data_IF_168443304585
#
_entry.id   IF_168443304585
#
_cell.length_a   1.000
_cell.length_b   1.000
_cell.length_c   1.000
_cell.angle_alpha   90.00
_cell.angle_beta   90.00
_cell.angle_gamma   90.00
#
_symmetry.space_group_name_H-M   'P 1'
#
loop_
_entity.id
_entity.type
_entity.pdbx_description
1 polymer ?
#
# COMPACT_ATOMS: atom_id res chain seq x y z
N UNK A 1 -5.39 -1.57 -55.62
CA UNK A 1 -4.41 -1.35 -54.74
C UNK A 1 -4.73 -0.52 -53.47
N UNK A 2 -5.58 -0.80 -52.71
CA UNK A 2 -5.43 0.23 -51.28
C UNK A 2 -4.58 -0.20 -50.28
N UNK A 3 -3.56 0.82 -49.96
CA UNK A 3 -3.02 0.78 -49.27
C UNK A 3 -3.22 0.65 -48.13
N UNK A 4 -3.27 -0.17 -47.21
CA UNK A 4 -3.17 -0.59 -45.41
C UNK A 4 -2.60 0.32 -44.41
N UNK A 5 -3.05 1.59 -43.70
CA UNK A 5 -1.66 2.07 -43.13
C UNK A 5 -1.83 1.53 -41.35
N UNK A 6 -1.09 0.58 -41.54
CA UNK A 6 -0.32 0.22 -40.06
C UNK A 6 -0.68 0.79 -39.06
N UNK A 7 -1.22 0.72 -38.21
CA UNK A 7 -0.92 0.04 -36.97
C UNK A 7 -0.28 0.69 -36.11
N UNK A 8 0.29 2.15 -36.08
CA UNK A 8 1.00 2.80 -35.34
C UNK A 8 -0.13 3.60 -34.79
N UNK A 9 0.41 3.71 -33.37
CA UNK A 9 -0.31 3.89 -32.00
C UNK A 9 -0.56 5.57 -31.95
N UNK A 10 -1.83 6.47 -31.80
CA UNK A 10 -1.10 7.82 -31.77
C UNK A 10 -1.07 8.08 -30.78
N UNK A 11 -0.27 9.42 -30.29
CA UNK A 11 0.19 9.71 -29.16
C UNK A 11 -0.66 10.18 -28.28
N UNK A 12 -0.60 10.19 -26.63
CA UNK A 12 -1.38 10.72 -25.52
C UNK A 12 -1.82 12.67 -25.96
N UNK A 13 -2.83 12.94 -26.17
CA UNK A 13 -2.77 14.43 -26.14
C UNK A 13 -2.45 14.97 -24.34
N UNK A 14 -1.13 15.48 -23.87
CA UNK A 14 -1.36 16.66 -22.78
C UNK A 14 -2.63 17.53 -22.69
N UNK A 15 -3.75 17.77 -22.17
CA UNK A 15 -4.95 18.34 -21.88
C UNK A 15 -4.93 19.16 -21.04
N UNK A 16 -4.22 19.48 -20.32
CA UNK A 16 -4.59 20.60 -18.73
C UNK A 16 -3.51 19.93 -17.42
N UNK A 17 -2.49 20.66 -16.76
CA UNK A 17 -2.23 20.68 -15.81
C UNK A 17 -3.00 21.67 -14.28
N UNK A 18 -2.76 21.07 -13.42
CA UNK A 18 -3.41 21.41 -12.08
C UNK A 18 -2.01 21.19 -10.82
N UNK A 19 -2.71 21.90 -9.82
CA UNK A 19 -1.57 21.93 -8.34
C UNK A 19 -2.61 21.30 -7.67
N UNK A 20 -2.01 19.96 -7.18
CA UNK A 20 -2.74 19.54 -6.36
C UNK A 20 -2.58 19.26 -4.97
N UNK A 21 -3.16 19.56 -3.73
CA UNK A 21 -3.22 19.26 -2.48
C UNK A 21 -3.56 18.02 -1.90
N UNK A 22 -2.67 17.11 -1.75
CA UNK A 22 -2.73 16.07 -1.36
C UNK A 22 -2.35 16.14 0.04
N UNK A 23 -3.40 14.69 1.07
CA UNK A 23 -2.22 14.48 2.35
C UNK A 23 -1.05 14.41 2.29
N UNK A 24 -0.49 13.87 1.18
CA UNK A 24 0.97 13.72 0.68
C UNK A 24 1.83 14.78 0.50
N UNK A 25 1.17 16.15 0.48
CA UNK A 25 1.57 17.51 0.28
C UNK A 25 0.88 18.04 -1.03
N UNK A 26 1.65 18.88 -1.45
CA UNK A 26 1.51 19.73 -2.82
C UNK A 26 1.88 18.36 -4.14
N UNK A 27 0.81 18.20 -4.54
CA UNK A 27 1.06 17.10 -6.46
C UNK A 27 1.26 18.00 -7.31
N UNK A 28 1.25 17.83 -8.43
CA UNK A 28 1.27 18.28 -10.12
C UNK A 28 0.33 17.16 -10.75
N UNK A 29 -0.91 17.59 -11.09
CA UNK A 29 -1.42 16.57 -11.79
C UNK A 29 -1.51 16.98 -13.50
N UNK A 30 -1.12 15.74 -14.16
CA UNK A 30 -1.79 16.07 -15.65
C UNK A 30 -2.32 15.11 -16.12
N UNK A 31 -2.98 15.91 -17.29
CA UNK A 31 -4.21 15.12 -17.98
C UNK A 31 -4.03 14.63 -19.23
N UNK A 32 -3.57 13.51 -19.63
CA UNK A 32 -3.36 13.13 -20.95
C UNK A 32 -4.65 12.39 -21.53
N UNK A 33 -5.41 13.07 -22.61
CA UNK A 33 -6.28 11.92 -23.13
C UNK A 33 -5.67 11.31 -24.50
N UNK A 34 -6.53 9.85 -24.61
CA UNK A 34 -6.21 8.75 -25.93
C UNK A 34 -7.37 8.54 -26.72
N UNK A 35 -7.10 8.95 -27.93
CA UNK A 35 -7.88 8.99 -29.12
C UNK A 35 -9.51 8.16 -29.00
N UNK A 36 -9.19 7.33 -28.31
CA UNK A 36 -10.20 5.93 -27.35
C UNK A 36 -11.21 6.85 -26.41
N UNK A 37 -10.87 8.12 -26.01
CA UNK A 37 -11.39 8.87 -24.57
C UNK A 37 -10.89 8.17 -23.85
N UNK A 38 -10.00 7.23 -22.94
CA UNK A 38 -9.31 7.30 -22.06
C UNK A 38 -8.17 8.47 -21.46
N UNK A 39 -8.47 8.24 -19.99
CA UNK A 39 -8.18 9.63 -19.66
C UNK A 39 -6.58 8.84 -18.37
N UNK A 40 -5.82 9.38 -19.05
CA UNK A 40 -4.66 9.24 -17.99
C UNK A 40 -4.13 10.04 -17.51
N UNK A 41 -4.04 10.10 -16.17
CA UNK A 41 -3.82 11.02 -14.86
C UNK A 41 -1.99 10.68 -14.19
N UNK A 42 -1.49 11.77 -14.49
CA UNK A 42 0.19 11.58 -14.23
C UNK A 42 0.40 12.50 -12.33
N UNK A 43 0.35 12.05 -11.60
CA UNK A 43 0.82 12.39 -10.09
C UNK A 43 1.74 12.71 -10.06
N UNK A 44 2.56 13.67 -10.19
CA UNK A 44 3.99 13.83 -9.78
C UNK A 44 4.57 14.82 -8.66
N UNK A 45 5.17 14.64 -8.36
CA UNK A 45 6.25 15.42 -6.99
C UNK A 45 7.63 15.63 -7.73
N UNK A 46 7.98 17.55 -7.94
CA UNK A 46 9.30 17.58 -8.31
C UNK A 46 9.35 17.55 -10.12
N UNK A 47 10.35 18.11 -10.60
CA UNK A 47 10.67 17.46 -11.93
C UNK A 47 10.81 16.25 -12.29
N UNK A 48 10.57 15.49 -12.96
CA UNK A 48 10.30 14.35 -13.18
C UNK A 48 11.11 14.04 -14.62
N UNK A 49 11.62 15.51 -15.02
CA UNK A 49 12.42 14.56 -16.57
C UNK A 49 13.77 14.06 -16.73
N UNK A 50 14.12 13.38 -17.29
CA UNK A 50 15.14 12.86 -17.77
C UNK A 50 15.20 10.94 -16.93
N UNK A 51 16.26 11.12 -16.19
CA UNK A 51 16.43 9.77 -15.75
C UNK A 51 16.34 9.48 -14.29
N UNK A 52 16.18 8.10 -13.71
CA UNK A 52 16.24 7.91 -12.32
C UNK A 52 14.78 8.01 -11.92
N UNK A 53 13.56 8.21 -12.42
CA UNK A 53 12.37 8.64 -11.76
C UNK A 53 11.85 7.59 -10.84
N UNK A 54 11.40 7.68 -9.43
CA UNK A 54 10.92 6.54 -9.02
C UNK A 54 9.41 6.99 -9.38
N UNK A 55 8.96 5.83 -10.12
CA UNK A 55 7.41 5.64 -10.60
C UNK A 55 6.70 5.02 -10.13
N UNK A 56 5.62 4.53 -10.80
CA UNK A 56 4.34 3.79 -10.29
C UNK A 56 3.16 3.93 -11.53
N UNK A 57 2.98 2.65 -12.61
CA UNK A 57 1.90 2.33 -13.00
C UNK A 57 0.69 2.07 -12.93
N UNK A 58 -0.12 2.59 -12.56
CA UNK A 58 -1.46 2.52 -11.61
C UNK A 58 -2.52 1.96 -12.50
N UNK A 59 -3.33 0.72 -12.18
CA UNK A 59 -4.35 0.76 -12.74
C UNK A 59 -5.22 0.84 -12.45
N UNK A 60 -6.46 1.39 -12.73
CA UNK A 60 -7.41 1.90 -11.99
C UNK A 60 -8.58 0.82 -11.53
N UNK A 61 -9.10 1.11 -10.41
CA UNK A 61 -9.31 -0.06 -9.69
C UNK A 61 -10.40 0.93 -8.52
N UNK A 62 -11.74 1.31 -8.55
CA UNK A 62 -12.61 2.27 -8.44
C UNK A 62 -12.96 1.24 -7.15
N UNK A 63 -13.47 0.27 -6.93
CA UNK A 63 -13.61 -0.48 -5.55
C UNK A 63 -12.42 -0.56 -4.76
N UNK A 64 -11.11 -0.50 -5.17
CA UNK A 64 -9.91 -0.59 -3.79
C UNK A 64 -9.83 0.92 -3.36
N UNK A 65 -9.68 1.73 -4.76
CA UNK A 65 -8.91 3.23 -4.78
C UNK A 65 -9.34 4.16 -4.10
N UNK A 66 -11.38 3.79 -4.22
CA UNK A 66 -12.00 5.45 -3.51
C UNK A 66 -13.20 4.43 -2.50
N UNK A 67 -13.17 3.40 -2.59
CA UNK A 67 -14.45 2.66 -1.75
C UNK A 67 -13.57 2.17 -0.78
N UNK A 68 -12.39 1.69 -0.92
CA UNK A 68 -11.55 1.00 0.71
C UNK A 68 -11.65 -0.32 0.38
N UNK A 69 -12.05 -1.16 -0.74
CA UNK A 69 -12.35 -2.53 -0.65
C UNK A 69 -11.29 -3.59 -0.33
N UNK A 70 -11.75 -3.99 0.98
CA UNK A 70 -10.59 -5.17 1.26
C UNK A 70 -10.45 -6.49 0.39
N UNK A 71 -11.07 -6.73 -0.69
CA UNK A 71 -10.99 -7.82 -1.48
C UNK A 71 -9.77 -7.61 -2.61
N UNK A 72 -9.10 -6.63 -2.85
CA UNK A 72 -7.75 -6.40 -3.23
C UNK A 72 -7.07 -5.42 -2.43
N UNK A 73 -5.56 -5.26 -3.17
CA UNK A 73 -4.84 -4.03 -2.73
C UNK A 73 -4.73 -3.44 -3.09
N UNK A 74 -5.18 -2.97 -4.11
CA UNK A 74 -4.94 -2.04 -5.16
C UNK A 74 -5.39 -0.31 -4.12
N UNK A 75 -5.77 0.20 -3.65
CA UNK A 75 -5.98 1.14 -2.92
C UNK A 75 -4.73 1.42 -1.93
N UNK A 76 -4.27 0.02 -1.08
CA UNK A 76 -3.38 0.42 -0.20
C UNK A 76 -2.01 0.59 -1.48
N UNK A 77 -2.15 -0.08 -2.14
CA UNK A 77 -0.83 0.25 -3.27
C UNK A 77 -0.80 1.80 -3.75
N UNK A 78 -1.83 1.96 -4.15
CA UNK A 78 -1.68 3.64 -4.55
C UNK A 78 -1.44 5.04 -3.22
N UNK A 79 -2.00 4.60 -2.43
CA UNK A 79 -1.57 5.28 -1.00
C UNK A 79 -0.22 5.61 -1.06
N UNK A 80 0.02 3.78 -0.71
CA UNK A 80 1.86 3.59 -0.63
C UNK A 80 2.52 4.15 -1.67
N UNK A 81 1.95 4.17 -2.90
CA UNK A 81 2.99 5.13 -3.94
C UNK A 81 3.05 6.17 -4.10
N UNK A 82 1.83 6.77 -3.90
CA UNK A 82 1.96 8.65 -3.51
C UNK A 82 2.64 8.94 -2.49
N UNK A 83 2.84 8.40 -1.13
CA UNK A 83 3.67 8.49 0.11
C UNK A 83 5.41 8.48 -0.10
N UNK A 84 5.45 7.07 -1.26
CA UNK A 84 6.80 6.73 -1.57
C UNK A 84 7.29 8.39 -2.07
N UNK A 85 6.68 8.73 -3.42
CA UNK A 85 6.70 9.50 -4.36
C UNK A 85 7.06 11.13 -3.69
N UNK A 86 5.86 11.17 -2.70
CA UNK A 86 6.28 12.28 -1.62
C UNK A 86 7.31 12.71 -1.12
N UNK A 87 7.79 11.37 -0.43
CA UNK A 87 8.84 11.48 0.21
C UNK A 87 10.16 11.36 -0.54
N UNK A 88 10.12 10.79 -1.67
CA UNK A 88 11.45 10.72 -2.75
C UNK A 88 11.66 12.65 -2.72
N UNK A 89 10.70 12.89 -3.17
CA UNK A 89 10.56 14.62 -3.34
C UNK A 89 10.69 14.55 -4.79
N UNK A 90 11.04 13.57 -5.84
CA UNK A 90 10.81 13.32 -7.37
C UNK A 90 10.44 12.32 -7.66
N UNK A 91 8.98 11.99 -8.87
CA UNK A 91 8.33 10.78 -8.85
C UNK A 91 7.10 10.88 -9.55
N UNK A 92 6.63 10.20 -10.15
CA UNK A 92 5.24 9.83 -10.75
C UNK A 92 5.05 8.89 -10.57
N UNK A 93 3.17 8.79 -10.55
CA UNK A 93 2.17 8.06 -10.32
C UNK A 93 1.22 7.94 -11.89
N UNK A 94 1.66 7.01 -12.56
CA UNK A 94 0.76 7.10 -13.78
C UNK A 94 -0.58 6.47 -13.35
N UNK A 95 -2.27 7.14 -13.54
CA UNK A 95 -3.13 6.11 -13.42
C UNK A 95 -3.37 6.15 -14.48
N UNK A 96 -3.70 4.92 -14.65
CA UNK A 96 -4.02 4.16 -16.16
C UNK A 96 -5.93 4.26 -15.78
N UNK A 97 -6.55 4.84 -16.31
CA UNK A 97 -8.16 4.81 -16.60
C UNK A 97 -8.53 3.69 -17.57
N UNK A 98 -9.60 2.87 -17.18
CA UNK A 98 -9.81 2.00 -18.23
C UNK A 98 -9.22 0.72 -17.99
N UNK A 99 -8.60 0.45 -17.43
CA UNK A 99 -7.94 -0.54 -16.78
C UNK A 99 -8.97 -0.94 -15.96
N UNK A 100 -9.68 -0.77 -15.29
CA UNK A 100 -10.73 -1.69 -14.35
C UNK A 100 -11.34 -3.19 -14.72
N UNK A 101 -10.95 -3.85 -13.97
CA UNK A 101 -11.21 -5.40 -13.52
C UNK A 101 -9.95 -5.86 -14.58
N UNK A 102 -8.86 -5.07 -14.91
CA UNK A 102 -8.30 -5.90 -16.15
C UNK A 102 -8.57 -5.26 -17.15
N UNK A 103 -8.79 -4.36 -18.21
CA UNK A 103 -9.40 -3.90 -18.98
C UNK A 103 -11.03 -4.46 -19.42
N UNK A 104 -12.00 -5.05 -18.77
CA UNK A 104 -13.23 -6.11 -18.59
C UNK A 104 -14.36 -5.01 -18.02
N UNK A 105 -13.61 -3.64 -17.67
CA UNK A 105 -14.57 -2.67 -16.44
C UNK A 105 -15.19 -2.84 -15.41
N UNK A 106 -16.09 -2.22 -14.60
CA UNK A 106 -16.50 -2.25 -13.42
C UNK A 106 -17.54 -3.40 -13.09
N UNK A 107 -18.91 -3.55 -13.80
CA UNK A 107 -19.56 -4.42 -14.47
C UNK A 107 -19.24 -5.95 -14.41
N UNK A 108 -18.06 -6.03 -15.06
CA UNK A 108 -17.75 -6.84 -15.40
C UNK A 108 -17.08 -8.07 -13.91
N UNK A 109 -16.35 -6.66 -13.41
CA UNK A 109 -15.60 -7.10 -12.35
C UNK A 109 -16.25 -7.48 -10.98
N UNK A 110 -17.27 -6.70 -10.97
CA UNK A 110 -18.47 -7.44 -10.25
C UNK A 110 -19.28 -8.40 -10.49
N UNK A 111 -19.81 -8.87 -11.16
CA UNK A 111 -19.84 -10.10 -12.08
C UNK A 111 -18.83 -11.53 -11.33
N UNK A 112 -17.82 -11.27 -11.73
CA UNK A 112 -16.71 -11.90 -11.48
C UNK A 112 -16.41 -12.29 -9.72
N UNK A 113 -16.93 -11.19 -8.98
CA UNK A 113 -16.64 -11.10 -7.80
C UNK A 113 -17.95 -11.56 -7.17
N UNK A 114 -19.23 -11.75 -8.02
CA UNK A 114 -20.19 -12.76 -7.27
C UNK A 114 -19.94 -14.10 -7.74
N UNK A 115 -19.36 -14.68 -8.85
CA UNK A 115 -18.86 -15.96 -9.39
C UNK A 115 -17.76 -16.66 -8.27
N UNK A 116 -16.80 -15.61 -7.44
CA UNK A 116 -15.94 -16.16 -6.69
C UNK A 116 -16.79 -16.26 -5.52
N UNK A 117 -17.68 -15.34 -4.87
CA UNK A 117 -18.46 -15.58 -3.82
C UNK A 117 -19.32 -16.77 -3.60
N UNK A 118 -19.69 -17.45 -5.26
CA UNK A 118 -20.70 -18.34 -5.44
C UNK A 118 -19.33 -19.70 -5.13
N UNK A 119 -18.01 -19.84 -5.15
CA UNK A 119 -16.93 -20.16 -4.75
C UNK A 119 -16.16 -20.76 -6.43
N UNK A 120 -16.28 -20.16 -6.77
CA UNK A 120 -15.58 -19.81 -8.21
C UNK A 120 -14.18 -19.42 -7.84
N UNK A 121 -12.86 -19.75 -8.76
CA UNK A 121 -11.86 -19.05 -8.58
C UNK A 121 -12.07 -18.01 -9.43
N UNK A 122 -10.64 -16.79 -9.36
CA UNK A 122 -10.68 -15.47 -10.00
C UNK A 122 -10.68 -15.68 -11.79
N UNK A 123 -10.00 -17.10 -11.90
CA UNK A 123 -9.99 -17.22 -13.62
C UNK A 123 -10.69 -18.23 -13.61
N UNK A 124 -11.69 -18.97 -13.51
CA UNK A 124 -12.92 -19.79 -13.83
C UNK A 124 -14.25 -18.40 -13.88
N UNK A 125 -14.27 -17.89 -12.98
CA UNK A 125 -15.25 -16.96 -12.71
C UNK A 125 -15.11 -15.69 -13.98
N UNK A 126 -13.83 -15.68 -14.73
CA UNK A 126 -13.71 -15.07 -15.87
C UNK A 126 -13.71 -15.39 -16.92
N UNK A 127 -13.75 -16.77 -17.02
CA UNK A 127 -13.64 -18.26 -17.74
C UNK A 127 -15.62 -18.15 -18.06
N UNK A 128 -16.21 -18.23 -17.51
CA UNK A 128 -17.45 -18.62 -17.00
C UNK A 128 -18.03 -17.42 -17.95
N UNK A 129 -17.68 -16.44 -17.72
CA UNK A 129 -18.46 -14.99 -18.10
C UNK A 129 -17.89 -14.34 -19.57
N UNK A 130 -17.31 -15.48 -19.86
CA UNK A 130 -17.01 -15.42 -21.46
C UNK A 130 -15.38 -14.05 -21.74
N UNK A 131 -15.20 -13.76 -20.76
CA UNK A 131 -14.16 -12.60 -20.35
C UNK A 131 -12.70 -12.90 -20.48
N UNK A 132 -11.72 -12.46 -21.44
CA UNK A 132 -10.04 -12.11 -21.22
C UNK A 132 -9.45 -12.03 -20.12
N UNK A 133 -8.40 -13.08 -19.79
CA UNK A 133 -7.79 -13.30 -18.58
C UNK A 133 -7.02 -11.65 -18.08
N UNK A 134 -6.81 -11.04 -18.97
CA UNK A 134 -6.12 -9.75 -19.01
C UNK A 134 -5.87 -8.91 -20.49
N UNK A 135 -6.81 -8.01 -20.60
CA UNK A 135 -6.79 -7.28 -21.72
C UNK A 135 -5.90 -5.45 -21.61
N UNK A 136 -5.26 -5.72 -20.72
CA UNK A 136 -4.47 -4.33 -20.43
C UNK A 136 -3.24 -4.28 -21.29
N UNK A 137 -3.46 -3.45 -21.53
CA UNK A 137 -2.24 -2.62 -22.39
C UNK A 137 -1.23 -1.32 -21.98
N UNK A 138 -0.12 -1.81 -21.71
CA UNK A 138 0.90 -0.68 -21.22
C UNK A 138 1.65 0.59 -21.85
N UNK A 139 1.17 0.55 -23.48
CA UNK A 139 2.11 1.24 -24.12
C UNK A 139 1.03 2.10 -24.06
N UNK A 140 0.37 2.72 -23.70
CA UNK A 140 -0.27 4.16 -23.12
C UNK A 140 0.21 4.72 -22.01
N UNK A 141 0.82 3.87 -20.77
CA UNK A 141 1.27 4.11 -19.41
C UNK A 141 2.63 4.57 -19.80
N UNK A 142 3.26 4.26 -20.96
CA UNK A 142 4.78 4.41 -21.17
C UNK A 142 4.59 5.57 -22.26
N UNK A 143 3.77 6.10 -23.47
CA UNK A 143 3.25 7.27 -24.03
C UNK A 143 2.91 8.08 -23.21
N UNK A 144 2.54 8.17 -22.49
CA UNK A 144 2.37 9.46 -20.91
C UNK A 144 3.89 9.17 -20.53
N UNK A 145 4.67 8.67 -19.56
CA UNK A 145 6.02 8.77 -19.37
C UNK A 145 6.82 9.67 -20.37
N UNK A 146 6.61 9.10 -21.38
CA UNK A 146 7.53 9.73 -22.73
C UNK A 146 7.11 11.22 -23.09
N UNK A 147 6.15 11.56 -22.95
CA UNK A 147 5.45 12.67 -22.67
C UNK A 147 6.18 13.62 -21.87
N UNK A 148 5.85 13.28 -20.68
CA UNK A 148 6.34 13.41 -19.34
C UNK A 148 8.38 13.96 -19.45
N UNK A 149 8.75 13.56 -20.27
CA UNK A 149 10.26 13.64 -20.64
C UNK A 149 10.77 12.25 -19.75
N UNK A 150 10.24 11.33 -19.24
CA UNK A 150 10.92 10.49 -18.98
C UNK A 150 11.72 9.20 -19.28
N UNK A 151 12.82 9.25 -18.81
CA UNK A 151 13.92 8.43 -19.69
C UNK A 151 14.12 6.67 -19.15
N UNK A 152 14.24 7.33 -18.05
CA UNK A 152 14.42 5.57 -17.11
C UNK A 152 13.99 5.97 -15.60
N UNK A 153 13.23 4.89 -14.88
CA UNK A 153 12.76 4.81 -13.99
C UNK A 153 12.99 3.89 -12.78
N UNK A 154 12.96 4.05 -11.62
CA UNK A 154 12.87 2.94 -10.56
C UNK A 154 10.99 2.40 -10.30
N UNK A 155 10.88 1.25 -10.54
CA UNK A 155 9.67 1.10 -10.83
C UNK A 155 8.93 0.71 -9.55
N UNK A 156 8.23 1.31 -8.95
CA UNK A 156 7.02 0.31 -7.94
C UNK A 156 5.79 -0.52 -8.10
N UNK A 157 6.41 -1.90 -8.01
CA UNK A 157 5.82 -2.87 -9.04
C UNK A 157 5.94 -4.44 -8.29
N UNK A 158 5.11 -5.06 -8.04
CA UNK A 158 5.17 -6.60 -7.69
C UNK A 158 5.05 -7.33 -9.23
N UNK A 159 4.88 -6.48 -9.81
CA UNK A 159 4.54 -7.57 -11.63
C UNK A 159 5.93 -7.31 -12.47
N UNK A 160 6.72 -8.10 -12.55
CA UNK A 160 7.16 -8.73 -13.57
C UNK A 160 7.19 -8.40 -15.40
N UNK A 161 6.21 -8.66 -15.38
CA UNK A 161 5.38 -8.41 -16.97
C UNK A 161 4.76 -6.46 -16.92
N UNK A 162 5.01 -6.12 -15.87
CA UNK A 162 4.81 -4.54 -15.95
C UNK A 162 6.64 -4.32 -16.61
N UNK A 163 7.53 -4.67 -15.88
CA UNK A 163 8.55 -4.05 -16.33
C UNK A 163 9.43 -4.49 -17.57
N UNK A 164 8.88 -5.83 -18.03
CA UNK A 164 8.73 -6.08 -19.18
C UNK A 164 8.39 -5.54 -20.49
N UNK A 165 7.21 -4.82 -20.54
CA UNK A 165 6.13 -4.28 -20.92
C UNK A 165 6.87 -2.85 -21.11
N UNK A 166 7.44 -2.13 -19.68
CA UNK A 166 7.57 -0.55 -20.48
C UNK A 166 9.01 -0.55 -20.73
N UNK A 167 10.14 -2.09 -20.62
CA UNK A 167 11.44 -1.82 -21.49
C UNK A 167 11.21 -2.12 -22.79
N UNK A 168 10.06 -3.08 -23.06
CA UNK A 168 9.64 -3.20 -24.56
C UNK A 168 9.24 -1.60 -25.39
N UNK A 169 8.61 -0.90 -24.87
CA UNK A 169 7.84 0.42 -25.09
C UNK A 169 9.29 1.76 -25.05
N UNK A 170 10.41 1.03 -24.50
CA UNK A 170 11.57 2.36 -24.90
C UNK A 170 11.79 2.94 -23.23
N UNK A 171 11.02 2.83 -22.39
CA UNK A 171 11.68 2.99 -20.78
C UNK A 171 12.56 2.58 -20.22
N UNK A 172 13.02 3.07 -19.80
CA UNK A 172 14.32 2.18 -19.08
C UNK A 172 14.12 1.94 -17.54
N UNK A 173 13.76 0.74 -17.39
CA UNK A 173 13.59 0.35 -16.23
C UNK A 173 14.64 -0.35 -15.54
N UNK A 174 15.43 0.98 -14.78
CA UNK A 174 16.79 0.41 -13.55
C UNK A 174 16.82 -0.24 -12.34
N UNK A 175 15.76 0.00 -11.80
CA UNK A 175 15.13 -1.15 -10.66
C UNK A 175 13.82 -1.43 -10.66
N UNK A 176 12.98 -2.44 -10.40
CA UNK A 176 11.74 -2.50 -9.87
C UNK A 176 11.97 -2.84 -8.33
N UNK A 177 11.46 -1.72 -7.86
CA UNK A 177 11.22 -1.79 -6.47
C UNK A 177 9.70 -1.87 -5.61
N UNK A 178 9.84 -3.08 -4.86
CA UNK A 178 8.99 -4.11 -4.27
C UNK A 178 7.77 -3.26 -3.61
N UNK A 179 6.64 -3.26 -3.97
CA UNK A 179 5.62 -2.74 -3.17
C UNK A 179 5.07 -3.57 -2.22
N UNK A 180 5.49 -3.10 -0.91
CA UNK A 180 5.28 -3.48 0.73
C UNK A 180 3.94 -3.26 1.13
N UNK A 181 2.86 -4.02 0.88
CA UNK A 181 1.78 -3.74 1.02
C UNK A 181 1.03 -4.99 2.03
N UNK A 182 0.55 -5.27 2.87
CA UNK A 182 0.12 -6.11 3.74
C UNK A 182 -0.89 -6.47 3.38
N UNK A 183 -1.52 -7.89 3.06
CA UNK A 183 -2.42 -8.34 3.06
C UNK A 183 -3.45 -8.77 3.85
N UNK A 184 -4.57 -8.55 3.16
CA UNK A 184 -5.98 -8.90 4.21
C UNK A 184 -6.54 -10.58 4.24
N UNK A 185 -7.12 -10.56 5.45
CA UNK A 185 -7.40 -11.63 5.35
C UNK A 185 -8.97 -12.06 3.80
N UNK A 186 -9.54 -11.34 3.27
CA UNK A 186 -10.64 -11.24 2.41
C UNK A 186 -10.02 -11.12 0.85
N UNK A 187 -8.45 -10.69 0.94
CA UNK A 187 -7.98 -10.84 -0.37
C UNK A 187 -6.44 -11.44 -0.73
N UNK A 188 -6.19 -12.42 0.71
CA UNK A 188 -5.21 -13.27 0.41
C UNK A 188 -5.44 -15.04 -0.70
N UNK A 189 -6.53 -14.90 -0.73
CA UNK A 189 -6.82 -16.09 -2.06
C UNK A 189 -6.35 -15.45 -3.19
N UNK A 190 -6.94 -14.19 -3.41
CA UNK A 190 -6.99 -13.09 -4.51
C UNK A 190 -5.50 -12.76 -4.88
N UNK A 191 -4.72 -12.70 -4.11
CA UNK A 191 -3.18 -12.58 -4.09
C UNK A 191 -2.26 -13.87 -4.28
N UNK A 192 -2.85 -14.57 -3.53
CA UNK A 192 -2.33 -16.70 -4.10
C UNK A 192 -2.61 -16.82 -5.53
N UNK A 193 -3.82 -16.24 -6.48
CA UNK A 193 -4.31 -16.68 -7.47
C UNK A 193 -3.13 -15.65 -8.23
N UNK A 194 -3.03 -14.58 -8.16
CA UNK A 194 -1.92 -13.74 -8.80
C UNK A 194 -0.45 -13.94 -8.62
N UNK A 195 -0.45 -14.54 -7.65
CA UNK A 195 0.96 -15.06 -7.73
C UNK A 195 1.52 -16.44 -8.41
N UNK A 196 0.53 -17.22 -8.37
CA UNK A 196 0.50 -18.94 -8.85
C UNK A 196 0.24 -18.84 -9.99
N UNK A 197 -0.87 -17.85 -10.69
CA UNK A 197 -1.49 -18.00 -11.83
C UNK A 197 -0.59 -17.20 -12.93
N UNK A 198 -0.57 -16.07 -12.29
CA UNK A 198 -0.25 -14.58 -12.94
C UNK A 198 1.00 -14.37 -12.86
N UNK A 199 1.88 -15.12 -12.41
CA UNK A 199 3.33 -14.41 -12.48
C UNK A 199 4.14 -13.64 -11.12
N UNK A 200 3.08 -13.10 -10.42
CA UNK A 200 3.43 -11.68 -9.79
C UNK A 200 4.56 -12.50 -8.30
N UNK A 201 5.36 -11.28 -7.96
CA UNK A 201 6.49 -11.68 -6.53
C UNK A 201 5.19 -11.38 -5.55
N UNK A 202 5.56 -12.46 -4.75
CA UNK A 202 4.86 -12.54 -3.08
C UNK A 202 4.79 -10.65 -2.61
N UNK A 203 3.55 -9.95 -2.53
CA UNK A 203 4.04 -9.13 -1.41
C UNK A 203 4.63 -9.29 -0.11
N UNK A 204 5.51 -8.33 0.09
CA UNK A 204 6.30 -8.66 1.53
C UNK A 204 5.11 -8.29 2.50
N UNK A 205 4.99 -9.51 3.37
CA UNK A 205 4.27 -9.36 4.34
C UNK A 205 4.26 -10.54 4.37
N UNK A 206 3.37 -11.36 5.95
CA UNK A 206 2.99 -12.89 6.33
C UNK A 206 1.62 -12.97 5.70
N UNK A 207 0.85 -14.37 4.94
CA UNK A 207 -0.16 -14.34 4.56
C UNK A 207 -0.89 -14.62 5.63
N UNK A 208 -2.34 -14.42 5.86
CA UNK A 208 -3.48 -15.17 6.94
C UNK A 208 -4.56 -16.13 6.64
N UNK A 209 -3.90 -16.75 7.50
CA UNK A 209 -5.12 -18.12 7.50
C UNK A 209 -6.88 -17.94 7.66
N UNK A 210 -7.86 -18.15 6.67
CA UNK A 210 -8.79 -17.69 7.35
C UNK A 210 -9.89 -18.08 8.48
N UNK A 211 -10.31 -17.29 9.92
CA UNK A 211 -11.27 -17.84 10.88
C UNK A 211 -12.06 -16.72 11.09
N UNK A 212 -13.19 -17.64 11.51
CA UNK A 212 -14.61 -16.92 12.11
C UNK A 212 -14.50 -15.95 13.30
N UNK A 213 -15.73 -15.92 13.62
CA UNK A 213 -16.81 -14.61 13.66
C UNK A 213 -16.45 -13.00 13.20
N UNK A 214 -17.20 -12.44 13.25
CA UNK A 214 -17.18 -10.89 12.19
C UNK A 214 -16.87 -10.10 14.02
N UNK A 215 -15.40 -9.29 13.42
CA UNK A 215 -15.00 -8.57 15.27
C UNK A 215 -15.34 -7.33 15.48
N UNK A 216 -15.48 -7.40 16.52
CA UNK A 216 -15.97 -6.30 17.44
C UNK A 216 -15.45 -4.50 16.31
N UNK A 217 -16.64 -4.03 16.08
CA UNK A 217 -17.20 -2.83 15.44
C UNK A 217 -16.11 -1.59 16.22
N UNK A 218 -14.59 -0.94 15.83
CA UNK A 218 -14.23 -0.46 16.63
C UNK A 218 -14.69 1.08 16.74
N UNK A 219 -15.23 1.21 15.71
CA UNK A 219 -15.73 2.84 15.32
C UNK A 219 -16.72 3.24 16.42
N UNK A 220 -17.41 2.18 17.26
CA UNK A 220 -18.25 2.83 18.55
C UNK A 220 -17.24 3.63 20.00
N UNK A 221 -15.73 3.32 19.80
CA UNK A 221 -14.57 3.34 20.39
C UNK A 221 -14.26 4.36 19.57
N UNK A 222 -13.89 4.95 18.14
CA UNK A 222 -12.71 5.20 17.61
C UNK A 222 -13.66 7.07 18.05
N UNK A 223 -14.99 6.84 17.46
CA UNK A 223 -15.95 8.18 17.61
C UNK A 223 -15.78 8.63 16.30
N UNK A 224 -16.54 10.00 15.64
CA UNK A 224 -16.07 10.42 14.50
C UNK A 224 -14.72 11.07 14.53
N UNK A 225 -14.08 10.55 13.04
CA UNK A 225 -13.00 10.95 12.70
C UNK A 225 -12.93 12.51 11.87
N UNK A 226 -12.61 13.41 12.45
CA UNK A 226 -11.93 14.52 11.96
C UNK A 226 -11.10 14.43 11.53
N UNK A 227 -10.31 14.88 9.98
CA UNK A 227 -9.33 14.87 9.39
C UNK A 227 -8.55 16.11 9.42
N UNK A 228 -7.81 16.03 9.69
CA UNK A 228 -6.64 17.49 9.86
C UNK A 228 -5.48 17.51 9.02
N UNK A 229 -5.67 18.93 8.55
CA UNK A 229 -4.23 18.94 7.38
C UNK A 229 -2.99 18.59 7.63
N UNK A 230 -2.67 19.12 9.30
CA UNK A 230 -1.39 18.96 9.46
C UNK A 230 -1.00 17.96 10.45
N UNK A 231 -1.76 17.00 10.99
CA UNK A 231 -1.58 16.17 12.37
C UNK A 231 -2.67 15.09 11.84
N UNK A 232 -1.81 13.67 11.81
CA UNK A 232 -3.01 12.54 12.23
C UNK A 232 -4.18 13.04 13.09
N UNK A 233 -5.29 12.00 12.89
CA UNK A 233 -5.74 11.56 14.31
C UNK A 233 -4.96 10.88 15.39
N UNK A 234 -5.56 11.03 16.34
CA UNK A 234 -4.67 10.18 17.65
C UNK A 234 -5.57 9.69 18.52
N UNK A 235 -5.45 8.40 18.60
CA UNK A 235 -5.79 7.47 19.61
C UNK A 235 -5.41 7.21 20.60
N UNK A 236 -5.59 7.46 22.15
CA UNK A 236 -4.52 6.65 23.03
C UNK A 236 -5.45 5.96 23.64
N UNK A 237 -5.32 4.68 23.48
CA UNK A 237 -5.62 3.75 24.10
C UNK A 237 -4.39 2.78 25.27
N UNK A 238 -5.53 2.32 26.29
CA UNK A 238 -4.13 1.81 27.49
C UNK A 238 -5.08 0.82 28.41
N UNK A 239 -5.02 0.58 28.85
CA UNK A 239 -5.35 -1.60 29.51
C UNK A 239 -5.24 -0.68 30.90
N UNK A 240 -6.44 -0.57 32.36
CA UNK A 240 -5.75 -0.24 33.67
C UNK A 240 -7.31 -1.35 34.40
N UNK A 241 -6.30 -1.62 35.75
CA UNK A 241 -7.20 -1.81 36.57
C UNK A 241 -8.19 -0.72 36.91
N UNK A 242 -9.31 -1.39 37.90
CA UNK A 242 -10.25 -0.21 38.17
C UNK A 242 -9.98 0.47 39.53
N UNK A 243 -8.84 0.44 40.23
CA UNK A 243 -7.96 1.50 40.53
C UNK A 243 -7.39 2.38 39.93
N UNK A 244 -6.72 2.50 38.46
CA UNK A 244 -6.15 3.42 37.78
C UNK A 244 -4.64 2.81 37.10
N UNK A 245 -4.57 1.95 37.65
CA UNK A 245 -3.09 1.01 37.43
C UNK A 245 -3.07 0.34 36.18
N UNK A 246 -2.21 0.61 35.55
CA UNK A 246 -1.73 0.11 34.30
C UNK A 246 -0.03 -1.03 34.50
N UNK A 247 0.16 -1.27 35.60
CA UNK A 247 0.69 -2.19 35.99
C UNK A 247 1.02 -2.75 37.90
N UNK A 248 1.35 -3.61 38.29
CA UNK A 248 1.70 -3.41 39.67
C UNK A 248 2.93 -2.97 39.91
N UNK A 249 3.25 -3.08 40.81
CA UNK A 249 4.17 -1.92 42.00
C UNK A 249 5.32 -2.67 41.19
N UNK A 250 5.63 -4.03 41.26
CA UNK A 250 6.52 -5.01 40.65
C UNK A 250 7.04 -5.07 38.74
N UNK A 251 6.10 -4.45 38.51
CA UNK A 251 6.04 -4.00 36.71
C UNK A 251 5.06 -5.20 36.14
N UNK A 252 4.35 -5.85 36.96
CA UNK A 252 3.46 -7.29 36.06
C UNK A 252 2.58 -6.19 35.42
N UNK A 253 2.03 -6.17 33.88
CA UNK A 253 0.77 -5.94 33.50
C UNK A 253 -0.12 -7.15 32.82
N UNK A 254 0.87 -8.27 32.88
CA UNK A 254 0.00 -8.87 31.70
C UNK A 254 -1.24 -9.70 32.19
N UNK A 255 -2.47 -8.88 31.14
CA UNK A 255 -3.76 -9.75 31.40
C UNK A 255 -4.26 -9.04 32.41
N UNK A 256 -4.55 -7.62 32.49
CA UNK A 256 -5.15 -6.62 33.35
C UNK A 256 -6.47 -6.75 32.15
N UNK A 257 -5.89 -6.91 31.02
CA UNK A 257 -7.16 -7.21 29.63
C UNK A 257 -7.78 -8.30 29.55
N UNK A 258 -8.91 -8.57 29.79
CA UNK A 258 -9.40 -10.03 29.07
C UNK A 258 -9.71 -10.17 27.68
N UNK A 259 -9.87 -11.41 27.42
CA UNK A 259 -9.94 -11.51 25.86
C UNK A 259 -10.58 -10.67 25.01
N UNK A 260 -12.16 -10.46 25.06
CA UNK A 260 -12.78 -9.48 24.64
C UNK A 260 -11.67 -7.77 24.23
N UNK A 261 -11.18 -7.67 25.15
CA UNK A 261 -10.93 -5.91 25.53
C UNK A 261 -9.39 -6.50 24.21
N UNK A 262 -8.94 -7.65 24.59
CA UNK A 262 -7.90 -7.69 23.64
C UNK A 262 -8.46 -7.85 21.87
N UNK A 263 -9.35 -8.44 21.45
CA UNK A 263 -9.62 -8.20 20.24
C UNK A 263 -10.31 -7.03 19.56
N UNK A 264 -10.84 -6.12 21.08
CA UNK A 264 -10.67 -4.96 20.33
C UNK A 264 -9.59 -4.15 20.18
N UNK A 265 -8.98 -4.34 20.97
CA UNK A 265 -7.59 -3.81 20.59
C UNK A 265 -6.94 -4.10 19.43
N UNK A 266 -7.22 -5.30 19.59
CA UNK A 266 -6.98 -5.80 17.57
C UNK A 266 -7.48 -5.00 16.67
N UNK A 267 -8.91 -4.98 16.97
CA UNK A 267 -9.97 -4.18 15.98
C UNK A 267 -9.64 -2.55 15.93
N UNK A 268 -8.57 -2.08 17.15
CA UNK A 268 -8.47 -0.76 16.66
C UNK A 268 -7.18 -0.73 16.06
N UNK A 269 -6.32 -1.21 16.06
CA UNK A 269 -5.11 -1.65 15.15
C UNK A 269 -5.32 -2.10 13.74
N UNK A 270 -6.42 -2.47 13.74
CA UNK A 270 -6.58 -2.64 11.88
C UNK A 270 -7.58 -1.88 11.70
N UNK A 271 -8.14 -0.65 12.37
CA UNK A 271 -8.65 0.62 12.19
C UNK A 271 -7.64 1.98 11.58
N UNK A 272 -6.44 1.59 12.46
CA UNK A 272 -5.37 2.80 12.36
C UNK A 272 -4.27 2.61 11.49
N UNK A 273 -4.14 3.69 10.97
CA UNK A 273 -2.60 3.50 9.98
C UNK A 273 -1.16 3.08 10.42
N UNK A 274 -1.38 3.86 11.87
CA UNK A 274 -0.15 2.99 12.84
C UNK A 274 0.00 3.22 13.88
N UNK A 275 0.69 1.99 14.41
CA UNK A 275 0.63 2.40 15.82
C UNK A 275 1.88 2.64 16.72
N UNK A 276 1.63 3.26 18.00
CA UNK A 276 2.81 3.66 18.73
C UNK A 276 3.15 3.47 20.17
N UNK A 277 4.16 2.95 20.46
CA UNK A 277 5.11 3.10 21.76
C UNK A 277 6.10 3.31 21.84
N UNK A 278 6.25 3.83 23.25
CA UNK A 278 7.86 4.17 23.66
C UNK A 278 8.69 2.75 23.47
N UNK A 279 9.91 2.92 23.85
CA UNK A 279 11.28 2.22 24.20
C UNK A 279 10.93 1.43 25.25
N UNK A 280 10.23 2.06 25.99
CA UNK A 280 9.93 1.44 27.66
C UNK A 280 8.98 0.21 27.64
N UNK A 281 7.96 0.14 26.81
CA UNK A 281 7.19 -0.52 26.33
C UNK A 281 8.05 -2.14 25.63
N UNK A 282 8.78 -1.59 24.72
CA UNK A 282 9.35 -2.48 23.63
C UNK A 282 10.35 -3.61 24.88
N UNK A 283 10.97 -2.82 25.99
CA UNK A 283 11.64 -3.32 26.48
C UNK A 283 11.31 -4.32 28.10
N UNK A 284 10.07 -3.84 28.46
CA UNK A 284 9.33 -4.46 29.15
C UNK A 284 8.38 -5.66 28.38
N UNK A 285 7.64 -5.33 27.59
CA UNK A 285 6.54 -6.26 27.22
C UNK A 285 7.27 -6.88 26.04
N UNK A 286 7.75 -7.38 24.75
CA UNK A 286 8.42 -7.34 24.02
C UNK A 286 7.27 -7.40 22.80
N UNK A 287 6.55 -6.65 22.39
CA UNK A 287 5.12 -6.37 22.18
C UNK A 287 5.24 -6.41 19.97
N UNK A 288 4.49 -7.39 19.69
CA UNK A 288 4.59 -7.37 18.14
C UNK A 288 4.12 -6.34 17.61
N UNK A 289 2.58 -5.76 18.37
CA UNK A 289 1.89 -5.13 17.81
C UNK A 289 1.29 -5.09 16.46
N UNK A 290 1.13 -6.49 16.16
CA UNK A 290 0.19 -6.60 15.05
C UNK A 290 -1.09 -6.84 15.26
N UNK A 291 -1.98 -6.96 14.05
CA UNK A 291 -3.19 -7.50 13.93
C UNK A 291 -3.16 -9.08 14.23
N UNK A 292 -3.85 -9.32 14.92
CA UNK A 292 -4.17 -11.72 14.94
C UNK A 292 -5.13 -11.99 15.44
N UNK A 293 -6.10 -11.21 16.14
CA UNK A 293 -7.33 -11.60 17.08
C UNK A 293 -8.41 -11.19 16.06
N UNK A 294 -8.59 -10.62 14.68
CA UNK A 294 -9.30 -9.94 13.74
C UNK A 294 -8.90 -9.83 13.07
N UNK A 295 -9.90 -10.19 11.80
CA UNK A 295 -9.68 -9.78 10.41
C UNK A 295 -8.88 -7.94 10.17
N UNK A 296 -8.11 -8.33 9.17
CA UNK A 296 -7.25 -6.10 9.44
C UNK A 296 -5.93 -6.39 9.15
N UNK A 297 -5.50 -5.44 8.74
CA UNK A 297 -4.07 -5.11 8.30
C UNK A 297 -3.29 -4.65 9.78
N UNK A 298 -2.05 -5.13 9.58
CA UNK A 298 -1.48 -4.72 10.79
C UNK A 298 -0.60 -3.14 10.73
N UNK A 299 -0.68 -2.13 11.40
CA UNK A 299 -0.26 -0.95 11.07
C UNK A 299 1.07 -0.57 11.30
N UNK A 300 1.53 0.26 10.27
CA UNK A 300 2.87 0.61 10.62
C UNK A 300 3.39 0.97 12.34
N UNK A 301 4.08 0.11 12.26
CA UNK A 301 4.93 0.43 13.78
C UNK A 301 5.63 1.72 14.15
N UNK A 302 5.56 2.51 14.95
CA UNK A 302 5.95 3.65 15.56
C UNK A 302 6.60 3.27 16.64
N UNK A 303 8.11 3.21 17.04
CA UNK A 303 8.59 3.27 18.00
C UNK A 303 9.55 4.29 18.82
N UNK A 304 9.36 5.36 19.67
CA UNK A 304 10.06 6.18 20.41
C UNK A 304 11.28 5.91 20.83
N UNK A 305 11.95 6.43 20.08
CA UNK A 305 13.79 5.57 21.06
C UNK A 305 14.50 6.39 21.08
N UNK A 306 14.54 7.33 21.71
CA UNK A 306 15.69 8.41 21.72
C UNK A 306 17.20 8.13 21.55
N UNK A 307 17.57 7.02 21.98
CA UNK A 307 18.74 6.75 22.27
C UNK A 307 19.35 5.08 21.14
N UNK A 308 17.98 4.78 20.78
CA UNK A 308 18.65 3.49 20.06
C UNK A 308 18.44 2.08 21.09
N UNK A 309 18.09 2.21 22.08
CA UNK A 309 18.16 1.05 23.23
C UNK A 309 17.34 -0.47 22.47
N UNK A 310 16.14 -0.19 21.97
CA UNK A 310 15.36 -1.48 20.91
C UNK A 310 16.03 -2.55 20.78
N UNK A 311 16.45 -3.43 21.32
CA UNK A 311 16.70 -4.79 20.96
C UNK A 311 16.61 -5.12 19.72
N UNK A 312 18.13 -5.59 19.64
CA UNK A 312 17.61 -6.07 17.74
C UNK A 312 16.68 -7.08 17.56
N UNK A 313 16.47 -7.91 18.81
CA UNK A 313 15.91 -9.28 18.61
C UNK A 313 14.21 -8.93 18.47
N UNK A 314 13.93 -7.78 18.99
CA UNK A 314 12.53 -7.35 19.56
C UNK A 314 11.83 -7.50 18.40
N UNK A 315 10.34 -8.10 19.14
CA UNK A 315 9.88 -8.90 18.19
C UNK A 315 8.59 -7.55 17.20
N UNK A 316 8.71 -5.87 17.61
CA UNK A 316 8.61 -5.22 16.72
C UNK A 316 9.19 -5.04 15.63
N UNK A 317 10.98 -5.40 15.85
CA UNK A 317 11.51 -5.54 14.34
C UNK A 317 11.67 -6.67 13.76
N UNK A 318 10.51 -7.92 13.54
CA UNK A 318 10.49 -8.69 12.81
C UNK A 318 9.76 -8.59 11.75
N UNK A 319 9.83 -9.14 10.53
CA UNK A 319 9.17 -8.54 8.95
C UNK A 319 8.07 -8.83 8.91
N UNK A 320 7.26 -8.83 10.45
CA UNK A 320 5.67 -9.13 10.05
C UNK A 320 4.93 -7.72 9.79
N UNK A 321 5.46 -7.07 10.40
CA UNK A 321 4.74 -5.36 9.95
C UNK A 321 5.79 -4.35 9.81
N UNK A 322 5.65 -3.28 9.10
CA UNK A 322 6.44 -2.14 8.75
C UNK A 322 6.69 -1.31 10.16
N UNK A 323 8.39 -1.10 10.37
CA UNK A 323 8.63 -0.73 11.33
C UNK A 323 9.31 0.87 11.58
N UNK A 324 9.09 2.11 11.58
CA UNK A 324 9.96 2.91 11.57
C UNK A 324 10.17 2.76 13.42
N UNK A 325 11.91 3.58 13.29
CA UNK A 325 12.09 4.25 14.71
C UNK A 325 12.40 5.44 14.90
N UNK A 326 11.85 6.38 15.37
CA UNK A 326 12.00 7.50 15.53
C UNK A 326 13.12 8.08 16.80
N UNK A 327 14.07 8.36 16.54
CA UNK A 327 15.38 8.70 17.29
C UNK A 327 15.84 10.19 17.11
N UNK A 328 16.71 10.38 18.54
CA UNK A 328 18.08 11.67 18.09
C UNK A 328 19.17 11.65 18.13
N UNK A 329 19.72 12.78 17.36
CA UNK A 329 21.01 12.50 17.38
C UNK A 329 22.13 12.22 18.35
N UNK A 330 21.62 11.86 19.91
CA UNK A 330 22.03 10.98 20.39
C UNK A 330 22.19 9.72 20.45
N UNK A 331 21.31 8.89 19.01
CA UNK A 331 21.78 7.54 19.02
C UNK A 331 23.38 7.18 18.37
N UNK A 332 23.72 6.07 18.62
CA UNK A 332 24.63 5.63 17.35
C UNK A 332 24.91 5.60 16.14
N UNK A 333 25.15 5.93 15.37
CA UNK A 333 25.28 5.80 13.48
C UNK A 333 25.45 4.33 13.63
N UNK A 334 26.20 3.54 14.02
CA UNK A 334 26.60 2.20 13.52
C UNK A 334 24.99 1.63 14.42
N UNK A 335 24.28 1.80 14.88
CA UNK A 335 23.09 1.48 15.50
C UNK A 335 21.78 1.52 14.80
N UNK A 336 22.19 3.40 13.94
CA UNK A 336 20.94 3.53 13.00
C UNK A 336 21.23 2.67 11.52
N UNK A 337 21.97 2.47 11.31
CA UNK A 337 22.79 1.60 9.72
C UNK A 337 22.13 0.33 9.95
N UNK A 338 22.49 -0.55 11.23
CA UNK A 338 22.23 -1.57 11.50
C UNK A 338 20.53 -2.02 11.51
N UNK A 339 19.73 -0.72 11.80
CA UNK A 339 18.07 -0.78 11.43
C UNK A 339 17.98 -0.68 10.41
N UNK A 340 18.42 -0.11 9.55
CA UNK A 340 18.53 0.37 8.21
C UNK A 340 18.65 -0.70 7.33
N UNK A 341 19.12 -1.62 7.09
CA UNK A 341 19.98 -2.96 6.80
C UNK A 341 19.16 -4.16 6.71
N UNK A 342 17.99 -4.27 8.01
CA UNK A 342 17.01 -4.92 8.20
C UNK A 342 15.92 -4.06 7.73
N UNK A 343 15.47 -2.89 6.83
CA UNK A 343 14.24 -2.41 6.54
C UNK A 343 13.68 -2.12 7.58
N UNK A 344 14.30 -1.29 8.35
CA UNK A 344 13.03 -0.65 9.55
C UNK A 344 13.94 0.94 9.12
N UNK A 345 12.39 1.09 9.18
CA UNK A 345 12.92 2.93 8.96
C UNK A 345 13.43 3.43 10.04
N UNK A 346 14.44 4.40 9.73
CA UNK A 346 14.82 5.34 10.74
C UNK A 346 14.71 6.76 10.65
N UNK A 347 14.08 7.37 11.37
CA UNK A 347 13.99 8.86 11.62
C UNK A 347 14.67 9.32 12.81
N UNK A 348 15.67 10.61 12.55
CA UNK A 348 16.37 11.18 13.43
C UNK A 348 15.09 12.41 13.71
N UNK A 349 14.76 12.59 14.41
CA UNK A 349 14.03 14.05 14.68
C UNK A 349 14.52 15.00 15.99
#
# INVERSE_FOLDING_TARGET
MALSVDGVGARPLDVISVPLPTPYGEMLVQAFERPSGLVYLAVSRGDVRGHDVLARVHSECLTGDVLGSLRCDCGVQLRESLRAIAAEGRGVVVYATGHEGRGIGLINKLRAYLEQDAGADTLDANLNLGLEVDRRDYGDASDVLHELGVRSVRLLTNNPAKVAALRAAGIGVLAMEPLAVASHVRNVEYLRTKQERLGHVAPIGRQLEPASPAPPDPTVVLGEVTPKADRPHVVLKYAQTLDGRIATATGDSRWISGEGERTLSHALRAACDGVLVGVGTVLQDDPQLTVRMVPGASPVRFVLDSTLRTPPEAMVLQPDAATVVLTTERSPQRRREALRRRDVGVRVV
#
